data_IF_285407286654
#
_entry.id   IF_285407286654
#
_cell.length_a   1.000
_cell.length_b   1.000
_cell.length_c   1.000
_cell.angle_alpha   90.00
_cell.angle_beta   90.00
_cell.angle_gamma   90.00
#
_symmetry.space_group_name_H-M   'P 1'
#
loop_
_entity.id
_entity.type
_entity.pdbx_description
1 polymer ?
#
# COMPACT_ATOMS: atom_id res chain seq x y z
N UNK A 1 6.87 -27.18 14.44
CA UNK A 1 6.61 -26.36 15.63
C UNK A 1 7.40 -24.91 15.20
N UNK A 2 8.67 -24.75 14.58
CA UNK A 2 8.55 -23.38 13.91
C UNK A 2 7.50 -23.16 12.71
N UNK A 3 7.54 -23.82 11.95
CA UNK A 3 6.09 -23.48 10.63
C UNK A 3 5.11 -23.34 11.25
N UNK A 4 4.10 -23.71 12.33
CA UNK A 4 3.00 -23.76 12.30
C UNK A 4 2.77 -22.56 13.37
N UNK A 5 3.89 -21.97 13.99
CA UNK A 5 3.92 -20.72 14.54
C UNK A 5 3.68 -19.48 13.40
N UNK A 6 4.77 -19.99 12.17
CA UNK A 6 4.72 -18.91 11.51
C UNK A 6 3.22 -19.19 10.66
N UNK A 7 2.95 -19.87 10.22
CA UNK A 7 1.34 -20.06 9.69
C UNK A 7 0.37 -19.53 10.66
N UNK A 8 0.15 -19.50 11.76
CA UNK A 8 -0.57 -18.78 13.14
C UNK A 8 -0.51 -17.35 12.86
N UNK A 9 0.31 -16.91 12.14
CA UNK A 9 0.85 -15.70 12.05
C UNK A 9 1.02 -14.74 11.46
N UNK A 10 1.16 -15.75 9.20
CA UNK A 10 0.64 -15.09 8.30
C UNK A 10 -1.03 -14.55 8.55
N UNK A 11 -1.89 -15.93 9.04
CA UNK A 11 -3.05 -15.78 9.16
C UNK A 11 -3.64 -14.98 9.92
N UNK A 12 -3.23 -14.16 10.71
CA UNK A 12 -3.23 -13.21 11.49
C UNK A 12 -3.05 -11.76 10.68
N UNK A 13 -2.44 -11.90 9.86
CA UNK A 13 -2.06 -10.93 8.67
C UNK A 13 -3.23 -10.97 7.60
N UNK A 14 -4.13 -11.72 7.10
CA UNK A 14 -5.46 -11.83 6.31
C UNK A 14 -6.51 -11.78 7.01
N UNK A 15 -7.46 -11.34 6.49
CA UNK A 15 -8.85 -10.92 7.11
C UNK A 15 -9.59 -10.95 6.10
N UNK A 16 -11.24 -10.91 6.45
CA UNK A 16 -12.46 -10.68 5.53
C UNK A 16 -12.22 -9.00 5.52
N UNK A 17 -12.88 -8.74 4.39
CA UNK A 17 -12.60 -7.05 3.98
C UNK A 17 -13.37 -6.51 5.00
N UNK A 18 -14.71 -6.84 5.46
CA UNK A 18 -15.47 -6.50 6.41
C UNK A 18 -14.75 -6.20 7.42
N UNK A 19 -13.50 -6.51 7.95
CA UNK A 19 -13.09 -6.37 9.14
C UNK A 19 -11.66 -5.41 8.90
N UNK A 20 -11.44 -4.64 7.90
CA UNK A 20 -10.53 -3.45 7.38
C UNK A 20 -11.66 -2.25 7.68
N UNK A 21 -11.16 -1.27 7.93
CA UNK A 21 -11.31 -0.10 8.32
C UNK A 21 -11.90 0.61 7.09
N UNK A 22 -13.25 1.21 7.47
CA UNK A 22 -14.07 1.94 6.42
C UNK A 22 -13.55 3.01 5.66
N UNK A 23 -13.42 2.72 4.23
CA UNK A 23 -12.89 4.28 3.75
C UNK A 23 -13.89 5.06 3.92
N UNK A 24 -14.96 5.45 4.74
CA UNK A 24 -15.95 7.13 4.86
C UNK A 24 -14.85 7.47 5.81
N UNK A 25 -14.35 6.93 7.05
CA UNK A 25 -13.19 7.93 8.25
C UNK A 25 -11.95 8.08 7.82
N UNK A 26 -12.06 9.35 8.28
CA UNK A 26 -10.68 10.03 7.80
C UNK A 26 -11.04 10.77 6.09
N UNK A 27 -9.23 10.76 5.73
CA UNK A 27 -9.13 12.12 4.74
C UNK A 27 -9.43 10.77 3.60
N UNK A 28 -10.40 10.89 2.41
CA UNK A 28 -10.23 9.74 1.34
C UNK A 28 -9.83 10.56 0.47
N UNK A 29 -8.46 9.85 -0.39
CA UNK A 29 -8.35 10.36 -1.97
C UNK A 29 -8.35 9.21 -2.79
N UNK A 30 -9.08 8.98 -4.10
CA UNK A 30 -8.90 8.73 -5.02
C UNK A 30 -8.44 8.99 -6.63
N UNK A 31 -7.55 8.14 -6.59
CA UNK A 31 -6.22 8.28 -7.99
C UNK A 31 -6.96 7.64 -9.29
N UNK A 32 -7.35 8.08 -10.13
CA UNK A 32 -7.61 7.02 -11.25
C UNK A 32 -7.60 8.53 -12.70
N UNK A 33 -7.31 7.45 -14.16
CA UNK A 33 -7.57 8.63 -14.96
C UNK A 33 -8.69 9.32 -15.21
N UNK A 34 -8.70 10.30 -15.81
CA UNK A 34 -9.92 11.36 -16.09
C UNK A 34 -10.84 10.91 -17.34
N UNK A 35 -9.74 10.18 -17.83
CA UNK A 35 -9.99 10.57 -19.69
C UNK A 35 -11.14 8.67 -20.15
N UNK A 36 -11.63 8.68 -20.23
CA UNK A 36 -12.40 7.27 -20.32
C UNK A 36 -12.28 6.38 -21.68
N UNK A 37 -11.75 7.43 -22.67
CA UNK A 37 -11.45 7.08 -23.85
C UNK A 37 -10.14 6.82 -24.19
N UNK A 38 -9.19 7.09 -23.01
CA UNK A 38 -7.23 6.60 -23.18
C UNK A 38 -7.37 5.39 -23.54
N UNK A 39 -6.53 5.15 -24.07
CA UNK A 39 -6.09 3.19 -24.72
C UNK A 39 -4.56 3.49 -24.37
N UNK A 40 -4.49 2.41 -23.19
CA UNK A 40 -2.68 2.05 -22.86
C UNK A 40 -2.19 1.61 -23.83
N UNK A 41 -1.00 2.05 -24.32
CA UNK A 41 0.29 1.54 -25.24
C UNK A 41 0.42 0.16 -24.82
N UNK A 42 0.05 -1.27 -25.83
CA UNK A 42 0.62 -2.15 -25.55
C UNK A 42 2.15 -1.91 -25.46
N UNK A 43 2.29 -1.08 -26.40
CA UNK A 43 4.32 -1.47 -25.99
C UNK A 43 4.75 -1.02 -25.09
N UNK A 44 4.40 -0.26 -23.63
CA UNK A 44 4.97 0.99 -22.58
C UNK A 44 5.32 -0.71 -21.51
N UNK A 45 4.53 -1.82 -21.61
CA UNK A 45 4.45 -3.18 -20.88
C UNK A 45 6.04 -3.55 -20.55
N UNK A 46 7.39 -3.12 -21.71
CA UNK A 46 8.33 -3.59 -21.70
C UNK A 46 9.45 -2.81 -20.75
N UNK A 47 8.73 -1.86 -19.98
CA UNK A 47 9.83 -1.04 -19.43
C UNK A 47 9.55 -1.10 -18.46
N UNK A 48 10.02 -1.59 -16.97
CA UNK A 48 9.98 -1.77 -15.33
C UNK A 48 9.76 0.21 -15.28
N UNK A 49 10.54 0.92 -16.10
CA UNK A 49 9.45 2.31 -15.99
C UNK A 49 8.26 2.98 -16.14
N UNK A 50 7.62 2.14 -16.24
CA UNK A 50 6.19 2.56 -16.47
C UNK A 50 6.07 4.20 -15.93
N UNK A 51 5.93 4.86 -17.02
CA UNK A 51 5.62 5.85 -16.56
C UNK A 51 3.94 6.46 -16.03
N UNK A 52 3.95 6.51 -14.70
CA UNK A 52 2.64 6.89 -14.57
C UNK A 52 2.47 8.17 -14.87
N UNK A 53 0.86 7.93 -15.48
CA UNK A 53 0.41 8.62 -16.73
C UNK A 53 0.46 9.82 -16.22
N UNK A 54 0.62 11.19 -16.83
CA UNK A 54 1.08 12.61 -16.28
C UNK A 54 -0.23 13.14 -15.19
N UNK A 55 -1.47 12.57 -15.72
CA UNK A 55 -2.70 12.33 -14.92
C UNK A 55 -2.74 11.91 -13.26
N UNK A 56 -2.26 10.87 -13.91
CA UNK A 56 -1.91 9.86 -12.71
C UNK A 56 -1.02 10.13 -11.40
N UNK A 57 0.30 10.47 -12.25
CA UNK A 57 1.69 11.10 -11.78
C UNK A 57 1.10 12.72 -11.14
N UNK A 58 0.47 13.36 -11.56
CA UNK A 58 -0.13 14.45 -10.53
C UNK A 58 -1.33 14.35 -9.77
N UNK A 59 -2.23 13.38 -10.02
CA UNK A 59 -2.87 13.08 -8.60
C UNK A 59 -2.20 12.10 -7.56
N UNK A 60 -1.07 11.51 -7.91
CA UNK A 60 -0.52 10.49 -6.40
C UNK A 60 0.60 12.32 -6.06
N UNK A 61 1.27 12.92 -6.53
CA UNK A 61 1.83 14.04 -6.15
C UNK A 61 1.20 14.77 -5.18
N UNK A 62 0.34 15.05 -5.25
CA UNK A 62 -0.98 15.95 -5.04
C UNK A 62 -1.61 14.99 -3.60
N UNK A 63 -1.86 13.72 -3.85
CA UNK A 63 -1.97 12.75 -2.51
C UNK A 63 -0.87 12.88 -1.43
N UNK A 64 -0.39 12.43 -2.25
CA UNK A 64 1.61 12.23 -1.18
C UNK A 64 1.80 13.59 -0.41
N UNK A 65 1.07 14.72 -1.26
CA UNK A 65 2.11 15.81 -0.53
C UNK A 65 0.76 16.03 0.83
N UNK A 66 -0.73 15.44 0.54
CA UNK A 66 -1.64 15.57 1.41
C UNK A 66 -1.04 14.83 2.66
N UNK A 67 -1.08 13.58 2.18
CA UNK A 67 -0.69 12.49 3.16
C UNK A 67 0.50 12.89 3.97
N UNK A 68 1.72 13.55 3.54
CA UNK A 68 2.51 13.78 4.45
C UNK A 68 2.30 15.06 5.47
N UNK A 69 1.62 16.36 4.82
CA UNK A 69 1.25 17.18 5.47
C UNK A 69 0.55 16.84 6.56
N UNK A 70 -0.20 15.79 6.15
CA UNK A 70 -1.19 15.51 7.81
C UNK A 70 -0.14 14.64 8.30
N UNK A 71 0.50 13.79 8.01
CA UNK A 71 1.22 12.94 9.37
C UNK A 71 2.21 13.81 9.83
N UNK A 72 2.90 15.07 9.14
CA UNK A 72 3.64 16.26 9.89
C UNK A 72 2.79 16.59 11.00
N UNK A 73 1.51 16.77 11.25
CA UNK A 73 0.53 17.56 11.99
C UNK A 73 0.69 16.26 13.23
N UNK A 74 1.08 15.26 13.13
CA UNK A 74 0.64 13.80 13.93
C UNK A 74 1.53 13.40 14.44
N UNK A 75 3.04 13.25 13.91
CA UNK A 75 4.25 12.64 14.05
C UNK A 75 5.36 12.94 14.36
N UNK A 76 6.39 11.83 14.92
CA UNK A 76 7.61 12.89 14.66
C UNK A 76 8.26 13.04 13.64
N UNK A 77 9.71 13.63 12.78
CA UNK A 77 10.13 13.78 12.15
C UNK A 77 10.50 12.23 11.60
N UNK A 78 10.88 11.78 12.37
CA UNK A 78 11.37 10.14 11.98
C UNK A 78 10.02 9.56 11.62
N UNK A 79 9.24 9.35 12.25
CA UNK A 79 8.02 8.42 12.46
C UNK A 79 7.24 9.15 10.71
N UNK A 80 6.95 10.31 10.46
CA UNK A 80 7.13 11.16 9.29
C UNK A 80 7.84 10.35 8.01
N UNK A 81 9.29 10.34 8.16
CA UNK A 81 10.18 9.64 7.16
C UNK A 81 9.79 8.38 6.81
N UNK A 82 9.52 7.41 7.89
CA UNK A 82 8.99 5.94 7.92
C UNK A 82 7.49 6.02 7.01
N UNK A 83 6.54 6.81 7.34
CA UNK A 83 5.20 6.92 6.65
C UNK A 83 5.42 7.36 5.08
N UNK A 84 6.50 7.72 4.98
CA UNK A 84 6.68 8.34 3.35
C UNK A 84 6.96 7.41 2.64
N UNK A 85 7.91 6.31 3.25
CA UNK A 85 8.34 4.58 2.56
C UNK A 85 7.51 4.16 2.27
N UNK A 86 6.60 3.87 3.43
CA UNK A 86 5.47 2.94 3.11
C UNK A 86 4.58 3.01 2.67
N UNK A 87 4.11 4.71 2.58
CA UNK A 87 2.84 5.20 1.57
C UNK A 87 3.27 5.07 -0.21
N UNK A 88 5.11 5.68 -0.12
CA UNK A 88 5.23 4.83 -1.84
C UNK A 88 5.00 3.53 -1.97
N UNK A 89 5.57 2.85 -0.94
CA UNK A 89 5.22 1.07 -1.11
C UNK A 89 3.65 0.88 -1.87
N UNK A 90 3.10 1.29 -0.30
CA UNK A 90 1.35 0.89 -1.21
C UNK A 90 0.74 1.10 -2.36
N UNK A 91 1.15 2.52 -2.56
CA UNK A 91 0.31 3.49 -3.56
C UNK A 91 1.20 2.68 -5.13
N UNK A 92 2.36 2.73 -5.12
CA UNK A 92 2.98 2.12 -6.07
C UNK A 92 2.61 0.20 -6.10
N UNK A 93 2.28 -0.31 -5.51
CA UNK A 93 1.71 -1.47 -4.95
C UNK A 93 0.54 -1.60 -5.54
N UNK A 94 -0.60 -0.71 -5.12
CA UNK A 94 -1.92 -0.79 -5.71
C UNK A 94 -1.73 -0.20 -7.31
N UNK A 95 -0.74 0.92 -7.67
CA UNK A 95 -1.15 1.53 -9.00
C UNK A 95 -0.73 0.46 -9.42
N UNK A 96 0.75 0.41 -9.88
CA UNK A 96 1.63 -0.87 -10.37
C UNK A 96 1.09 -2.31 -10.99
N UNK A 97 1.18 -3.13 -9.53
CA UNK A 97 1.12 -4.66 -9.25
C UNK A 97 -0.68 -4.79 -9.45
N UNK A 98 -1.47 -4.12 -8.67
CA UNK A 98 -2.31 -4.18 -8.06
C UNK A 98 -3.46 -3.98 -9.66
N UNK A 99 -3.77 -2.44 -9.68
CA UNK A 99 -3.97 -2.15 -11.49
C UNK A 99 -3.20 -2.59 -12.63
N UNK A 100 -2.51 -2.89 -12.45
CA UNK A 100 -1.82 -3.20 -13.54
C UNK A 100 -0.91 -1.86 -14.47
N UNK A 101 -0.62 -0.73 -14.00
CA UNK A 101 -0.73 0.22 -14.79
C UNK A 101 -2.07 0.75 -15.35
N UNK A 102 -2.98 -0.05 -15.48
CA UNK A 102 -4.98 0.06 -16.38
C UNK A 102 -5.25 1.38 -15.60
N UNK A 103 -4.73 2.67 -16.40
CA UNK A 103 -5.26 3.96 -16.02
C UNK A 103 -6.86 4.13 -15.47
N UNK A 104 -7.74 3.24 -16.13
CA UNK A 104 -8.72 3.28 -16.27
C UNK A 104 -9.67 2.95 -14.81
N UNK A 105 -8.47 1.82 -14.17
CA UNK A 105 -8.51 1.76 -12.31
C UNK A 105 -8.52 2.75 -11.26
N UNK A 106 -9.61 2.58 -10.66
CA UNK A 106 -9.35 3.28 -9.45
C UNK A 106 -8.19 2.58 -8.24
N UNK A 107 -7.56 3.50 -7.49
CA UNK A 107 -6.70 3.26 -6.78
C UNK A 107 -7.10 4.32 -5.62
N UNK A 108 -8.05 3.76 -4.08
CA UNK A 108 -8.60 4.64 -3.03
C UNK A 108 -7.26 4.54 -1.70
N UNK A 109 -7.28 5.32 -1.33
CA UNK A 109 -6.27 5.72 -0.42
C UNK A 109 -7.58 6.20 0.65
N UNK A 110 -7.75 5.57 2.31
CA UNK A 110 -7.90 6.54 3.29
C UNK A 110 -6.85 6.39 4.44
N UNK A 111 -6.83 7.66 5.36
CA UNK A 111 -5.79 7.65 6.80
C UNK A 111 -6.55 8.52 7.25
N UNK A 112 -6.24 8.15 8.71
CA UNK A 112 -7.37 9.11 9.52
C UNK A 112 -5.88 8.68 11.42
N UNK A 113 -6.26 8.98 12.45
CA UNK A 113 -5.82 9.05 13.20
C UNK A 113 -6.82 8.52 14.58
N UNK A 114 -7.49 7.63 14.79
CA UNK A 114 -7.76 7.34 16.35
C UNK A 114 -7.33 7.16 17.48
N UNK A 115 -6.83 7.74 18.43
CA UNK A 115 -6.41 7.90 19.49
C UNK A 115 -4.79 7.53 19.67
N UNK A 116 -4.28 6.46 20.15
CA UNK A 116 -2.79 6.82 19.93
C UNK A 116 -2.55 6.26 18.20
N UNK A 117 -3.28 5.75 17.74
CA UNK A 117 -3.16 5.27 16.45
C UNK A 117 -3.51 5.93 15.08
N UNK A 118 -2.30 5.72 14.20
CA UNK A 118 -2.91 6.22 12.70
C UNK A 118 -2.75 4.99 12.05
N UNK A 119 -3.88 4.81 10.97
CA UNK A 119 -4.40 4.15 10.13
C UNK A 119 -4.22 4.54 8.78
N UNK A 120 -4.11 3.63 7.99
CA UNK A 120 -3.66 4.04 6.87
C UNK A 120 -4.50 2.95 5.84
N UNK A 121 -5.65 2.84 4.71
CA UNK A 121 -5.99 1.61 4.40
C UNK A 121 -6.22 2.28 2.64
N UNK A 122 -5.45 0.97 1.79
CA UNK A 122 -5.35 1.50 0.29
C UNK A 122 -6.20 0.23 -0.70
N UNK A 123 -6.57 0.48 -1.00
CA UNK A 123 -7.62 -0.38 -1.80
C UNK A 123 -7.13 -0.13 -3.21
N UNK A 124 -7.17 -1.51 -4.59
CA UNK A 124 -6.59 -1.29 -5.74
C UNK A 124 -8.21 -2.08 -6.47
N UNK A 125 -8.30 -1.26 -7.61
CA UNK A 125 -9.33 -2.45 -8.43
C UNK A 125 -8.70 -3.51 -9.12
N UNK A 126 -7.72 -4.16 -9.17
CA UNK A 126 -7.35 -5.02 -9.70
C UNK A 126 -7.84 -6.75 -9.45
N UNK A 127 -7.19 -7.31 -9.87
CA UNK A 127 -7.94 -8.87 -9.93
C UNK A 127 -7.17 -9.56 -8.69
N UNK A 128 -6.35 -8.79 -7.91
CA UNK A 128 -5.83 -9.01 -6.70
C UNK A 128 -4.60 -10.20 -7.12
N UNK A 129 -4.33 -10.61 -5.79
CA UNK A 129 -3.32 -11.85 -5.28
C UNK A 129 -3.45 -13.10 -4.66
N UNK A 130 -2.28 -13.43 -4.57
CA UNK A 130 -2.46 -14.66 -3.25
C UNK A 130 -1.39 -14.40 -2.45
N UNK A 131 -2.31 -13.52 -1.20
CA UNK A 131 -1.36 -13.07 0.24
C UNK A 131 -0.58 -14.12 0.59
N UNK A 132 -1.18 -15.19 0.88
CA UNK A 132 -0.47 -16.57 1.73
C UNK A 132 0.73 -16.72 0.77
N UNK A 133 0.72 -17.16 -0.49
CA UNK A 133 1.83 -17.43 -1.21
C UNK A 133 2.40 -15.99 -1.34
N UNK A 134 3.02 -15.24 -1.37
CA UNK A 134 3.34 -13.54 -1.65
C UNK A 134 3.97 -13.70 -0.15
N UNK A 135 3.43 -13.65 1.30
CA UNK A 135 4.33 -13.42 2.02
C UNK A 135 5.06 -14.79 2.42
N UNK A 136 4.91 -15.83 1.89
CA UNK A 136 6.01 -16.89 2.46
C UNK A 136 7.16 -17.07 1.15
N UNK A 137 7.30 -15.62 0.46
CA UNK A 137 8.61 -16.05 -0.55
C UNK A 137 9.85 -15.55 0.37
N UNK A 138 11.11 -16.64 0.35
CA UNK A 138 12.11 -16.08 0.91
C UNK A 138 12.81 -14.81 -0.23
N UNK A 139 12.47 -13.57 0.43
CA UNK A 139 13.09 -12.66 -0.08
C UNK A 139 15.08 -12.73 0.00
N UNK A 140 15.38 -12.73 0.55
CA UNK A 140 16.96 -13.48 0.89
C UNK A 140 17.33 -13.99 -0.53
N UNK A 141 16.81 -15.02 -1.17
CA UNK A 141 17.41 -15.84 -1.80
C UNK A 141 17.60 -15.56 -3.20
N UNK A 142 18.54 -15.79 -3.89
CA UNK A 142 19.59 -15.28 -4.89
C UNK A 142 18.15 -15.29 -6.52
N UNK A 143 17.51 -16.52 -6.27
CA UNK A 143 16.97 -17.40 -7.44
C UNK A 143 15.63 -16.72 -7.97
N UNK A 144 15.38 -15.38 -6.79
CA UNK A 144 14.08 -14.79 -7.20
C UNK A 144 14.73 -13.39 -6.86
N UNK A 145 15.90 -13.17 -7.58
CA UNK A 145 16.04 -11.48 -7.10
C UNK A 145 15.64 -10.70 -8.90
N UNK A 146 15.56 -11.58 -9.61
CA UNK A 146 14.64 -10.94 -10.72
C UNK A 146 13.00 -9.95 -11.14
N UNK A 147 12.45 -11.09 -9.57
CA UNK A 147 11.18 -10.62 -9.33
C UNK A 147 10.62 -9.56 -8.33
N UNK A 148 10.18 -8.87 -8.65
CA UNK A 148 9.82 -7.42 -7.38
C UNK A 148 9.56 -7.95 -6.12
N UNK A 149 10.48 -9.05 -5.36
CA UNK A 149 10.02 -10.16 -4.13
C UNK A 149 9.39 -9.85 -3.19
N UNK A 150 8.47 -8.55 -3.29
CA UNK A 150 7.96 -8.27 -2.05
C UNK A 150 8.68 -7.55 -0.88
N UNK A 151 9.84 -6.99 -1.38
CA UNK A 151 10.80 -6.28 -0.17
C UNK A 151 10.00 -5.07 -0.19
N UNK A 152 8.84 -4.32 -0.77
CA UNK A 152 7.99 -3.42 -0.45
C UNK A 152 7.11 -3.98 0.54
N UNK A 153 6.83 -5.54 0.68
CA UNK A 153 5.87 -5.56 1.47
C UNK A 153 6.64 -5.95 2.64
N UNK A 154 7.95 -6.34 3.04
CA UNK A 154 8.94 -6.27 4.28
C UNK A 154 9.09 -4.95 4.75
N UNK A 155 9.09 -3.90 3.66
CA UNK A 155 9.42 -2.50 4.31
C UNK A 155 8.23 -2.44 4.79
N UNK A 156 7.10 -2.19 4.64
CA UNK A 156 5.68 -1.97 5.01
C UNK A 156 5.22 -2.77 6.37
N UNK A 157 6.08 -3.94 6.79
CA UNK A 157 6.12 -5.09 7.81
C UNK A 157 6.75 -4.34 8.57
N UNK A 158 8.38 -3.93 8.40
CA UNK A 158 9.44 -3.58 9.42
C UNK A 158 8.49 -2.45 10.26
N UNK A 159 8.08 -0.91 9.42
CA UNK A 159 8.19 -0.10 9.92
C UNK A 159 6.51 -0.02 10.59
N UNK A 160 5.72 -1.40 10.26
CA UNK A 160 4.47 -0.70 10.82
C UNK A 160 4.05 -1.76 12.03
N UNK A 161 3.59 -1.49 12.95
CA UNK A 161 3.00 -2.17 14.09
C UNK A 161 2.35 -2.96 13.43
N UNK A 162 1.05 -3.38 12.89
CA UNK A 162 0.34 -4.13 12.19
C UNK A 162 -0.11 -3.76 11.05
N UNK A 163 0.08 -5.00 10.10
CA UNK A 163 -0.16 -5.11 8.55
C UNK A 163 -1.44 -5.85 8.45
N UNK A 164 -2.48 -5.88 7.50
CA UNK A 164 -3.78 -6.44 7.29
C UNK A 164 -3.58 -6.61 6.09
N UNK A 165 -3.99 -7.70 5.27
CA UNK A 165 -5.04 -7.51 3.62
C UNK A 165 -6.13 -8.19 3.82
N UNK A 166 -6.76 -8.02 3.03
CA UNK A 166 -8.01 -8.87 2.44
C UNK A 166 -7.78 -10.07 1.83
N UNK A 167 -8.34 -10.93 1.84
CA UNK A 167 -8.30 -12.31 1.67
C UNK A 167 -8.32 -12.79 -0.13
N UNK A 168 -8.64 -11.61 -0.71
CA UNK A 168 -8.59 -11.20 -1.95
C UNK A 168 -7.27 -10.53 -2.57
N UNK A 169 -6.40 -9.75 -1.70
CA UNK A 169 -5.30 -9.41 -2.14
C UNK A 169 -5.36 -7.72 -2.62
N UNK A 170 -6.44 -7.31 -2.65
CA UNK A 170 -6.89 -5.71 -3.10
C UNK A 170 -6.48 -4.88 -2.58
N UNK A 171 -6.77 -4.99 -0.96
CA UNK A 171 -6.91 -4.81 -0.16
C UNK A 171 -5.89 -4.41 1.09
N UNK A 172 -5.37 -3.29 1.38
CA UNK A 172 -4.44 -3.65 2.62
C UNK A 172 -4.35 -2.32 3.57
N UNK A 173 -4.57 -2.60 4.87
CA UNK A 173 -4.72 -1.56 6.10
C UNK A 173 -3.56 -1.87 7.01
N UNK A 174 -3.08 -0.65 7.62
CA UNK A 174 -1.82 -0.69 8.14
C UNK A 174 -1.98 0.29 9.46
N UNK A 175 -1.38 -0.33 10.94
CA UNK A 175 -1.59 1.09 11.76
C UNK A 175 -0.03 1.21 12.50
N UNK A 176 0.12 1.96 13.16
CA UNK A 176 1.06 2.39 13.36
C UNK A 176 0.95 3.60 14.89
N UNK A 177 1.20 3.04 16.31
CA UNK A 177 1.20 3.52 17.28
C UNK A 177 2.40 5.19 16.99
N UNK A 178 1.48 6.30 17.22
CA UNK A 178 1.99 7.65 17.02
C UNK A 178 3.03 7.55 18.68
N UNK A 179 4.35 7.81 18.14
CA UNK A 179 5.16 8.66 19.79
C UNK A 179 4.24 9.45 19.74
N UNK A 180 4.69 9.90 21.69
CA UNK A 180 4.19 10.79 22.12
C UNK A 180 4.99 12.61 21.82
N UNK A 181 4.68 13.67 21.27
CA UNK A 181 5.57 14.21 20.83
C UNK A 181 6.57 14.72 22.39
N UNK A 182 8.07 14.33 22.56
CA UNK A 182 8.42 14.81 23.58
C UNK A 182 8.31 16.13 23.39
N UNK A 183 7.89 17.30 24.46
CA UNK A 183 8.07 18.20 24.56
C UNK A 183 9.69 19.23 24.75
#
# INVERSE_FOLDING_TARGET
MESEISDQAEQRLILESADLPSFEEGHVITIHHEDPDWVYPADSIRDRELPLHDIIKRQYQEANEIFIKYMETIHSEKEVFEWRIVFEEMIINALRHGNRTNPNLKCTLSFTRDNDRTVVHVKDSGPGFDVHKKLNIDCTDDDHVEEDNGRGLMLIQHYMDEVRWNITGTEIAIWKKGEEKSE
#
